data_IF_658172442405
#
_entry.id   IF_658172442405
#
_cell.length_a   1.000
_cell.length_b   1.000
_cell.length_c   1.000
_cell.angle_alpha   90.00
_cell.angle_beta   90.00
_cell.angle_gamma   90.00
#
_symmetry.space_group_name_H-M   'P 1'
#
loop_
_entity.id
_entity.type
_entity.pdbx_description
1 polymer ?
#
# COMPACT_ATOMS: atom_id res chain seq x y z
N UNK A 1 4.11 -6.88 -12.12
CA UNK A 1 3.30 -6.48 -10.66
C UNK A 1 1.54 -7.75 -10.75
N UNK A 2 0.82 -7.17 -10.24
CA UNK A 2 -0.64 -7.74 -10.14
C UNK A 2 -1.49 -6.58 -10.26
N UNK A 3 -2.41 -6.72 -11.22
CA UNK A 3 -3.82 -5.97 -11.40
C UNK A 3 -4.19 -6.22 -10.10
N UNK A 4 -4.75 -5.42 -9.61
CA UNK A 4 -5.37 -5.41 -8.03
C UNK A 4 -6.55 -5.20 -8.85
N UNK A 5 -7.51 -4.32 -9.66
CA UNK A 5 -8.58 -4.22 -10.08
C UNK A 5 -9.25 -3.55 -11.30
N UNK A 6 -9.72 -3.79 -11.85
CA UNK A 6 -9.76 -3.37 -13.59
C UNK A 6 -9.15 -3.52 -14.59
N UNK A 7 -8.75 -3.27 -15.46
CA UNK A 7 -8.23 -3.58 -16.93
C UNK A 7 -6.80 -2.72 -17.44
N UNK A 8 -6.19 -3.39 -17.65
CA UNK A 8 -5.21 -2.45 -18.18
C UNK A 8 -4.85 -3.10 -19.77
N UNK A 9 -4.40 -1.74 -20.50
CA UNK A 9 -4.34 -1.96 -22.36
C UNK A 9 -3.41 -1.68 -22.62
N UNK A 10 -2.57 -2.14 -23.61
CA UNK A 10 -1.61 -0.97 -24.58
C UNK A 10 -2.38 0.21 -25.33
N UNK A 11 -1.46 0.76 -24.36
CA UNK A 11 -2.07 2.67 -25.36
C UNK A 11 -2.54 3.34 -24.25
N UNK A 12 -2.90 2.74 -22.86
CA UNK A 12 -3.42 3.08 -21.87
C UNK A 12 -2.92 4.07 -21.26
N UNK A 13 -3.11 5.55 -20.45
CA UNK A 13 -2.26 6.64 -19.75
C UNK A 13 -2.43 5.97 -18.42
N UNK A 14 -1.60 5.84 -17.44
CA UNK A 14 -1.36 5.47 -15.65
C UNK A 14 -0.97 6.31 -15.28
N UNK A 15 -0.81 6.59 -14.49
CA UNK A 15 0.44 6.98 -13.16
C UNK A 15 0.94 6.49 -12.25
N UNK A 16 2.38 6.73 -12.18
CA UNK A 16 2.61 6.06 -11.37
C UNK A 16 2.83 6.66 -9.89
N UNK A 17 2.22 5.75 -8.67
CA UNK A 17 1.53 6.23 -7.43
C UNK A 17 2.96 5.80 -6.55
N UNK A 18 3.04 6.90 -5.47
CA UNK A 18 3.53 6.36 -4.03
C UNK A 18 5.48 6.60 -3.85
N UNK A 19 5.53 6.20 -2.90
CA UNK A 19 7.03 6.35 -2.47
C UNK A 19 7.63 7.81 -2.70
N UNK A 20 7.35 8.45 -3.36
CA UNK A 20 7.79 10.35 -4.19
C UNK A 20 7.77 11.02 -2.90
N UNK A 21 8.86 12.10 -2.98
CA UNK A 21 8.91 12.87 -1.77
C UNK A 21 7.26 14.09 -2.04
N UNK A 22 6.37 14.50 -1.02
CA UNK A 22 5.52 14.96 -0.63
C UNK A 22 5.15 15.69 -1.48
N UNK A 23 6.03 16.72 -1.97
CA UNK A 23 5.63 17.61 -3.18
C UNK A 23 5.87 17.22 -4.71
N UNK A 24 6.14 16.07 -4.92
CA UNK A 24 6.33 15.20 -6.13
C UNK A 24 4.87 14.96 -6.87
N UNK A 25 4.85 15.28 -7.91
CA UNK A 25 3.42 14.62 -8.66
C UNK A 25 3.19 13.61 -9.36
N UNK A 26 2.33 12.39 -9.02
CA UNK A 26 2.30 11.20 -9.67
C UNK A 26 2.82 11.74 -11.29
N UNK A 27 4.13 10.54 -11.67
CA UNK A 27 4.26 10.64 -13.14
C UNK A 27 2.65 9.89 -13.89
N UNK A 28 2.97 11.03 -15.17
CA UNK A 28 1.78 10.12 -15.86
C UNK A 28 2.47 9.43 -17.01
N UNK A 29 2.01 8.24 -17.63
CA UNK A 29 3.09 7.80 -18.48
C UNK A 29 1.76 6.38 -19.19
N UNK A 30 2.15 6.16 -20.84
CA UNK A 30 1.89 5.40 -21.45
C UNK A 30 2.16 3.82 -21.70
N UNK A 31 1.25 3.25 -20.97
CA UNK A 31 1.32 1.48 -21.54
C UNK A 31 1.77 1.28 -23.30
N UNK A 32 2.95 0.39 -22.99
CA UNK A 32 3.63 0.49 -24.84
C UNK A 32 3.08 -1.20 -24.92
N UNK A 33 3.24 -2.21 -23.65
CA UNK A 33 3.37 -3.81 -23.75
C UNK A 33 2.55 -4.34 -22.81
N UNK A 34 2.09 -5.21 -22.77
CA UNK A 34 1.81 -5.91 -21.64
C UNK A 34 2.34 -7.71 -21.71
N UNK A 35 2.60 -8.47 -20.96
CA UNK A 35 2.36 -9.63 -20.86
C UNK A 35 1.97 -10.65 -20.15
N UNK A 36 1.91 -11.79 -19.99
CA UNK A 36 1.46 -12.28 -19.10
C UNK A 36 1.71 -13.65 -19.41
N UNK A 37 2.88 -14.94 -18.65
CA UNK A 37 3.15 -15.91 -18.81
C UNK A 37 4.45 -15.98 -19.89
N UNK A 38 4.95 -14.66 -20.09
CA UNK A 38 5.73 -14.46 -21.23
C UNK A 38 5.37 -14.66 -22.33
N UNK A 39 3.97 -14.20 -22.65
CA UNK A 39 3.63 -13.62 -23.91
C UNK A 39 2.88 -12.58 -23.98
N UNK A 40 3.29 -12.04 -24.89
CA UNK A 40 2.10 -10.62 -24.99
C UNK A 40 0.70 -10.55 -24.95
N UNK A 41 0.21 -10.02 -24.32
CA UNK A 41 -1.52 -9.89 -23.99
C UNK A 41 -2.05 -8.92 -24.27
N UNK A 42 -3.46 -8.34 -24.81
CA UNK A 42 -3.98 -7.74 -25.13
C UNK A 42 -4.02 -6.41 -24.30
N UNK A 43 -4.46 -7.10 -23.21
CA UNK A 43 -5.19 -6.58 -21.80
C UNK A 43 -4.84 -7.88 -20.70
N UNK A 44 -4.63 -6.83 -19.61
CA UNK A 44 -4.54 -7.59 -18.48
C UNK A 44 -5.80 -7.36 -17.39
N UNK A 45 -6.31 -8.49 -16.60
CA UNK A 45 -7.29 -7.98 -15.79
C UNK A 45 -7.01 -8.34 -14.59
N UNK A 46 -7.99 -8.17 -13.54
CA UNK A 46 -7.79 -8.06 -12.30
C UNK A 46 -7.64 -9.36 -11.38
N UNK A 47 -6.41 -9.31 -10.92
CA UNK A 47 -6.17 -10.90 -10.08
C UNK A 47 -5.02 -11.38 -11.14
N UNK A 48 -4.66 -11.30 -12.40
CA UNK A 48 -3.30 -11.35 -13.32
C UNK A 48 -2.13 -10.91 -12.78
N UNK A 49 -1.02 -11.44 -13.16
CA UNK A 49 -0.04 -11.43 -12.68
C UNK A 49 0.73 -10.85 -14.07
N UNK A 50 1.53 -9.89 -14.40
CA UNK A 50 1.35 -9.37 -15.65
C UNK A 50 3.22 -8.53 -15.27
N UNK A 51 3.52 -8.60 -16.46
CA UNK A 51 4.98 -7.54 -17.01
C UNK A 51 4.17 -6.38 -17.90
N UNK A 52 4.64 -5.10 -17.14
CA UNK A 52 4.04 -3.86 -18.25
C UNK A 52 5.13 -2.96 -18.67
N UNK A 53 5.06 -2.89 -19.81
CA UNK A 53 6.26 -1.99 -20.39
C UNK A 53 5.72 -0.48 -20.10
N UNK A 54 6.42 0.66 -20.83
CA UNK A 54 5.88 1.98 -19.76
C UNK A 54 6.86 2.84 -20.73
N UNK A 55 6.20 3.54 -21.65
CA UNK A 55 7.03 4.53 -22.44
C UNK A 55 8.09 5.55 -21.88
N UNK A 56 9.59 5.57 -22.28
CA UNK A 56 10.06 6.50 -21.68
C UNK A 56 10.79 6.60 -20.43
N UNK A 57 10.54 4.97 -19.72
CA UNK A 57 10.18 4.78 -17.79
C UNK A 57 11.52 3.96 -18.17
N UNK A 58 12.84 4.27 -17.58
CA UNK A 58 14.03 3.37 -17.05
C UNK A 58 13.86 2.44 -16.10
N UNK A 59 14.17 1.52 -15.85
CA UNK A 59 14.25 0.36 -14.56
C UNK A 59 14.30 0.69 -13.34
N UNK A 60 15.00 1.91 -13.40
CA UNK A 60 15.75 2.46 -11.91
C UNK A 60 14.83 4.13 -11.64
N UNK A 61 13.70 4.16 -12.59
CA UNK A 61 12.94 4.97 -11.96
C UNK A 61 11.40 4.85 -11.21
N UNK A 62 11.36 3.07 -11.46
CA UNK A 62 10.58 2.92 -10.94
C UNK A 62 10.67 1.64 -9.50
N UNK A 63 10.61 1.90 -8.60
CA UNK A 63 10.48 1.05 -7.24
C UNK A 63 9.92 -0.07 -7.15
N UNK A 64 9.59 -1.17 -6.60
CA UNK A 64 9.02 -1.87 -5.81
C UNK A 64 7.85 -1.40 -4.56
N UNK A 65 6.67 -1.26 -4.69
CA UNK A 65 5.71 -0.95 -4.28
C UNK A 65 5.22 0.17 -4.39
N UNK A 66 5.83 0.92 -5.80
CA UNK A 66 4.67 1.87 -6.14
C UNK A 66 3.58 1.14 -7.36
N UNK A 67 2.57 1.83 -7.29
CA UNK A 67 1.11 1.55 -8.06
C UNK A 67 0.85 1.95 -9.36
N UNK A 68 0.94 1.08 -10.45
CA UNK A 68 0.48 2.20 -11.67
C UNK A 68 -1.16 1.97 -11.67
N UNK A 69 -1.53 3.46 -11.61
CA UNK A 69 -3.41 3.71 -11.49
C UNK A 69 -3.68 4.04 -12.74
N UNK A 70 -4.88 4.36 -13.30
CA UNK A 70 -5.61 5.74 -13.75
C UNK A 70 -5.30 6.85 -13.30
N UNK A 71 -5.07 7.74 -14.13
CA UNK A 71 -5.05 9.36 -14.12
C UNK A 71 -5.87 9.39 -13.18
N UNK A 72 -4.79 10.33 -11.90
CA UNK A 72 -6.25 10.72 -10.48
C UNK A 72 -6.91 10.21 -10.08
N UNK A 73 -6.92 8.37 -10.16
CA UNK A 73 -7.90 7.54 -9.90
C UNK A 73 -7.78 7.25 -8.34
N UNK A 74 -5.96 7.04 -7.65
CA UNK A 74 -5.46 7.02 -6.50
C UNK A 74 -4.55 7.96 -6.35
N UNK A 75 -5.01 8.63 -4.59
CA UNK A 75 -3.55 9.83 -4.38
C UNK A 75 -2.44 9.10 -3.73
N UNK A 76 -1.89 8.98 -3.24
CA UNK A 76 -0.27 9.20 -2.56
C UNK A 76 -0.79 9.80 -1.34
N UNK A 77 -0.90 9.10 -0.41
CA UNK A 77 -0.93 10.01 1.15
C UNK A 77 -0.40 9.39 2.12
N UNK A 78 0.27 10.13 3.15
CA UNK A 78 0.83 9.89 4.27
C UNK A 78 0.17 9.44 5.87
N UNK A 79 -0.81 10.08 6.07
CA UNK A 79 -2.08 10.01 7.08
C UNK A 79 -3.31 9.67 6.88
N UNK A 80 -3.95 8.61 7.59
CA UNK A 80 -5.20 8.15 7.10
C UNK A 80 -5.71 7.20 8.84
N UNK A 81 -6.89 7.02 8.40
CA UNK A 81 -7.15 6.01 9.80
C UNK A 81 -7.63 4.61 9.87
N UNK A 82 -7.76 3.95 10.16
CA UNK A 82 -8.13 2.44 10.23
C UNK A 82 -8.76 1.64 11.01
N UNK A 83 -9.15 0.71 10.58
CA UNK A 83 -10.02 -0.14 11.81
C UNK A 83 -8.69 -1.10 11.63
N UNK A 84 -8.16 -1.46 12.92
CA UNK A 84 -7.30 -3.00 13.18
C UNK A 84 -7.58 -3.66 14.12
N UNK A 85 -7.25 -4.86 14.19
CA UNK A 85 -6.82 -6.22 14.42
C UNK A 85 -5.27 -6.28 15.12
N UNK A 86 -5.36 -6.22 16.12
CA UNK A 86 -3.94 -6.60 17.17
C UNK A 86 -4.09 -8.32 17.04
N UNK A 87 -3.01 -8.79 16.42
CA UNK A 87 -2.94 -10.56 16.91
C UNK A 87 -2.82 -10.45 18.53
N UNK A 88 -3.57 -11.33 18.70
CA UNK A 88 -3.50 -12.05 20.36
C UNK A 88 -1.98 -13.13 19.91
N UNK A 89 -1.46 -12.84 21.17
CA UNK A 89 -0.04 -13.69 21.46
C UNK A 89 0.28 -15.00 20.87
N UNK A 90 -0.54 -16.08 21.75
CA UNK A 90 -1.53 -17.58 20.57
C UNK A 90 -1.26 -17.02 19.44
N UNK A 91 -1.62 -16.06 18.62
CA UNK A 91 -1.41 -16.14 16.85
C UNK A 91 -0.60 -15.76 16.67
N UNK A 92 0.81 -15.40 17.08
CA UNK A 92 2.27 -15.11 16.90
C UNK A 92 1.94 -13.53 17.37
N UNK A 93 1.30 -12.61 17.64
CA UNK A 93 1.53 -11.47 17.87
C UNK A 93 2.36 -11.01 18.77
N UNK A 94 2.43 -9.24 18.68
CA UNK A 94 2.84 -9.13 19.96
C UNK A 94 2.53 -9.18 21.36
N UNK A 95 3.60 -9.53 21.81
CA UNK A 95 3.62 -10.10 23.56
C UNK A 95 3.15 -8.78 24.59
N UNK A 96 3.50 -7.72 24.12
CA UNK A 96 3.08 -6.62 24.87
C UNK A 96 2.10 -5.25 24.51
N UNK A 97 1.34 -4.88 24.96
CA UNK A 97 0.02 -3.72 24.41
C UNK A 97 1.25 -2.53 23.54
N UNK A 98 0.77 -2.04 22.61
CA UNK A 98 1.06 -0.78 22.52
C UNK A 98 0.23 0.41 22.57
N UNK A 99 1.34 1.74 22.08
CA UNK A 99 0.03 2.82 22.75
C UNK A 99 0.93 4.01 21.41
N UNK A 100 0.28 5.04 21.21
CA UNK A 100 0.68 5.99 20.24
C UNK A 100 1.94 6.58 20.51
N UNK A 101 2.46 6.61 19.20
CA UNK A 101 4.13 6.98 19.14
C UNK A 101 4.92 5.50 18.89
N UNK A 102 4.21 4.38 18.47
CA UNK A 102 4.81 3.35 18.35
C UNK A 102 5.10 3.16 16.52
N UNK A 103 6.13 3.25 16.02
CA UNK A 103 6.65 3.00 14.66
C UNK A 103 7.07 1.67 14.21
N UNK A 104 6.16 0.96 13.93
CA UNK A 104 6.40 -0.14 12.90
C UNK A 104 6.35 0.07 11.61
N UNK A 105 6.28 -1.42 10.95
CA UNK A 105 6.14 -1.36 9.11
C UNK A 105 4.78 -1.90 8.81
N UNK A 106 4.66 -0.45 8.10
CA UNK A 106 3.29 -1.21 7.24
C UNK A 106 3.36 -1.74 6.06
N UNK A 107 2.67 -2.87 5.66
CA UNK A 107 2.83 -3.10 4.42
C UNK A 107 1.30 -2.85 3.72
N UNK A 108 1.06 -2.16 2.68
CA UNK A 108 -0.04 -1.92 1.83
C UNK A 108 0.25 -2.95 0.47
N UNK A 109 -0.45 -4.00 0.24
CA UNK A 109 0.28 -4.87 -1.35
C UNK A 109 1.67 -5.42 -0.91
N UNK A 110 2.65 -4.60 -1.69
CA UNK A 110 4.21 -4.72 -2.04
C UNK A 110 4.35 -3.54 -1.33
N UNK A 111 4.02 -2.68 -1.09
CA UNK A 111 4.97 -1.31 -0.32
C UNK A 111 5.16 -2.25 0.90
N UNK A 112 6.13 -1.97 1.83
CA UNK A 112 6.44 -1.35 2.74
C UNK A 112 7.15 -0.53 3.46
N UNK A 113 6.57 0.02 4.08
CA UNK A 113 6.74 2.13 5.06
C UNK A 113 6.60 1.64 6.64
N UNK A 114 7.67 2.73 7.14
CA UNK A 114 7.36 2.77 8.35
C UNK A 114 6.60 3.85 9.01
N UNK A 115 5.78 3.82 9.64
CA UNK A 115 4.70 4.78 10.00
C UNK A 115 4.79 4.92 11.54
N UNK A 116 3.91 5.96 12.15
CA UNK A 116 3.53 6.02 13.30
C UNK A 116 2.66 6.00 13.79
N UNK A 117 2.09 5.19 14.95
CA UNK A 117 0.34 5.02 15.37
C UNK A 117 0.79 6.68 16.34
N UNK A 118 -0.81 7.74 15.60
CA UNK A 118 -0.44 8.82 16.42
C UNK A 118 -1.90 9.03 16.53
N UNK A 119 -2.75 8.34 16.97
CA UNK A 119 -3.83 8.00 17.74
C UNK A 119 -4.19 6.68 17.62
N UNK A 120 -5.07 6.89 19.11
CA UNK A 120 -5.85 5.59 19.37
C UNK A 120 -7.18 5.40 20.22
N UNK A 121 -8.21 4.68 19.60
CA UNK A 121 -9.47 5.26 20.14
C UNK A 121 -9.28 4.42 22.17
N UNK A 122 -8.06 3.96 22.31
CA UNK A 122 -7.39 3.02 23.49
C UNK A 122 -6.29 3.80 24.41
N UNK A 123 -6.22 3.57 25.52
CA UNK A 123 -4.83 3.98 25.94
C UNK A 123 -3.90 3.15 25.40
N UNK A 124 -4.02 1.88 25.46
CA UNK A 124 -3.10 0.62 25.16
C UNK A 124 -3.90 -0.01 24.21
N UNK A 125 -2.90 -0.50 22.83
CA UNK A 125 -3.31 -1.60 22.19
C UNK A 125 -2.92 -2.76 22.59
N UNK A 126 -3.85 -3.62 22.93
CA UNK A 126 -4.06 -4.98 24.06
C UNK A 126 -3.88 -6.50 22.58
N UNK A 127 -2.99 -7.08 22.88
CA UNK A 127 -2.91 -8.17 22.43
C UNK A 127 -4.60 -8.77 22.01
N UNK A 128 -4.99 -9.20 20.68
CA UNK A 128 -6.45 -9.52 20.35
C UNK A 128 -7.22 -8.78 20.45
N UNK A 129 -6.70 -7.47 20.35
CA UNK A 129 -7.91 -6.75 20.44
C UNK A 129 -8.47 -5.98 18.72
N UNK A 130 -9.56 -5.31 18.87
CA UNK A 130 -9.64 -4.62 17.83
C UNK A 130 -9.97 -3.18 18.29
N UNK A 131 -9.09 -1.94 17.13
CA UNK A 131 -8.93 -0.93 17.63
C UNK A 131 -9.57 0.04 16.28
N UNK A 132 -9.55 1.24 16.69
CA UNK A 132 -9.51 2.14 15.39
C UNK A 132 -8.28 3.14 15.88
N UNK A 133 -7.24 3.05 14.71
CA UNK A 133 -5.71 3.91 14.76
C UNK A 133 -5.88 4.90 13.80
N UNK A 134 -5.06 5.77 13.98
CA UNK A 134 -4.69 7.06 13.31
C UNK A 134 -3.01 6.66 13.09
N UNK A 135 -2.20 6.79 11.90
CA UNK A 135 -1.07 6.81 11.78
C UNK A 135 -0.70 7.61 10.56
N UNK A 136 0.66 8.12 10.37
CA UNK A 136 1.43 8.73 9.62
C UNK A 136 2.75 8.17 9.30
N UNK A 137 2.72 7.76 7.88
CA UNK A 137 3.32 7.79 6.85
C UNK A 137 5.13 7.87 6.79
N UNK A 138 6.12 7.67 6.92
CA UNK A 138 7.02 8.57 6.97
C UNK A 138 7.40 9.04 5.29
N UNK A 139 6.77 8.06 4.25
CA UNK A 139 6.50 8.63 3.02
C UNK A 139 5.43 8.02 2.55
N UNK A 140 4.53 8.86 1.49
CA UNK A 140 3.24 8.89 1.03
C UNK A 140 3.47 7.72 -0.03
N UNK A 141 2.03 6.86 0.35
CA UNK A 141 2.11 6.00 -0.64
C UNK A 141 0.30 5.67 -1.19
N UNK A 142 0.12 5.35 -2.09
CA UNK A 142 -1.01 5.38 -2.92
C UNK A 142 -1.79 4.34 -2.03
N UNK A 143 -2.84 4.95 -1.21
CA UNK A 143 -3.79 4.29 -0.16
C UNK A 143 -5.13 4.93 -0.53
N UNK A 144 -6.48 4.35 -0.71
CA UNK A 144 -7.37 4.61 -0.80
C UNK A 144 -8.53 4.13 0.85
N UNK A 145 -9.66 4.32 1.32
CA UNK A 145 -10.63 4.11 2.35
C UNK A 145 -10.27 2.72 1.57
N UNK A 146 -10.68 1.36 2.11
CA UNK A 146 -10.70 0.00 2.00
C UNK A 146 -9.75 -1.02 1.39
N UNK A 147 -8.72 -0.25 1.45
CA UNK A 147 -7.32 -0.57 1.78
C UNK A 147 -7.04 -1.82 2.61
N UNK A 148 -6.56 -3.35 2.45
CA UNK A 148 -6.60 -3.81 3.61
C UNK A 148 -4.95 -3.53 4.16
N UNK A 149 -4.17 -3.82 5.22
CA UNK A 149 -2.53 -3.32 5.26
C UNK A 149 -2.27 -4.39 6.13
N UNK A 150 -1.43 -4.75 6.60
CA UNK A 150 -0.64 -5.74 7.26
C UNK A 150 0.46 -4.12 8.19
N UNK A 151 0.73 -4.88 9.26
CA UNK A 151 1.67 -4.18 10.50
C UNK A 151 2.17 -5.39 11.15
N UNK A 152 3.87 -5.21 10.83
CA UNK A 152 4.84 -5.86 11.11
C UNK A 152 5.76 -5.61 11.87
N UNK A 153 6.51 -6.26 12.98
CA UNK A 153 7.61 -5.88 13.89
C UNK A 153 8.84 -6.45 13.45
N UNK A 154 9.63 -6.23 13.17
CA UNK A 154 11.01 -6.87 12.30
C UNK A 154 10.45 -8.20 11.22
N UNK A 155 10.59 -9.80 11.76
CA UNK A 155 9.57 -10.58 10.76
C UNK A 155 8.43 -10.84 11.27
N UNK A 156 7.98 -10.16 12.10
CA UNK A 156 6.73 -11.00 13.25
C UNK A 156 5.36 -9.77 12.42
N UNK A 157 4.54 -10.73 12.26
CA UNK A 157 2.77 -9.57 11.58
C UNK A 157 2.52 -9.76 13.25
N UNK A 158 1.97 -8.41 13.44
CA UNK A 158 1.72 -7.86 14.98
C UNK A 158 -0.17 -7.82 14.30
N UNK A 159 -0.10 -7.42 13.63
CA UNK A 159 -1.81 -7.56 13.20
C UNK A 159 -2.38 -6.61 11.92
N UNK A 160 -3.42 -6.99 11.30
CA UNK A 160 -4.03 -6.48 10.09
C UNK A 160 -5.44 -5.18 10.63
N UNK A 161 -5.41 -4.73 9.08
CA UNK A 161 -6.15 -3.44 8.88
C UNK A 161 -6.81 -3.63 7.81
N UNK A 162 -7.93 -2.33 7.94
CA UNK A 162 -8.48 -1.40 6.61
C UNK A 162 -8.60 -0.26 6.93
N UNK A 163 -7.78 0.30 5.94
CA UNK A 163 -8.27 2.17 5.56
C UNK A 163 -9.97 2.43 5.77
N UNK A 164 -10.07 3.59 6.61
CA UNK A 164 -11.20 3.66 6.77
C UNK A 164 -11.40 5.60 6.09
N UNK A 165 -10.11 5.85 6.46
CA UNK A 165 -9.61 8.02 5.64
C UNK A 165 -8.83 7.83 5.11
N UNK A 166 -8.62 8.47 4.78
CA UNK A 166 -7.32 9.09 4.21
C UNK A 166 -7.27 10.31 4.15
N UNK A 167 -6.09 11.18 4.32
CA UNK A 167 -5.70 12.96 4.63
C UNK A 167 -4.88 13.54 5.52
#
# INVERSE_FOLDING_TARGET
GRVGRGTIRIGDKVEIVGLLDEDAKPREVVVTGTQAFRKDVAAADAGMNVGILLRGVKRNEVERGQILAAPKSIRPHAKGKAEFYALATKEGGRKKPFMVGYRPQFFFGTTDVTGTITGLDVDLALPGSHITMEFDLLKPVGVEPGMRFAVREGSRTIGAGVVTSVG
#
